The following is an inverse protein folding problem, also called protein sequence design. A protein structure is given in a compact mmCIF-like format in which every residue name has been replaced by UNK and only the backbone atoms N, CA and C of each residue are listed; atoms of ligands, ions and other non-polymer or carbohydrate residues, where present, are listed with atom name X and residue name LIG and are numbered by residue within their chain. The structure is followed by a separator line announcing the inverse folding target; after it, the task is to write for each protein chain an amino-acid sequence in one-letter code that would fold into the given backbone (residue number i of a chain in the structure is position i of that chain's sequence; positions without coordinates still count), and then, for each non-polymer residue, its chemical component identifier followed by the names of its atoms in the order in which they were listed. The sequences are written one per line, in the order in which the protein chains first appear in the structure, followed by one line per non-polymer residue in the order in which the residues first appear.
data_IF_999224612395
#
_entry.id   IF_999224612395
#
_cell.length_a   1.000
_cell.length_b   1.000
_cell.length_c   1.000
_cell.angle_alpha   90.00
_cell.angle_beta   90.00
_cell.angle_gamma   90.00
#
_symmetry.space_group_name_H-M   'P 1'
#
loop_
_entity.id
_entity.type
_entity.pdbx_description
1 polymer ?
#
# COMPACT_ATOMS: atom_id res chain seq x y z
N UNK A 1 8.48 44.63 14.68
CA UNK A 1 7.96 43.96 16.24
C UNK A 1 8.19 42.42 15.89
N UNK A 2 8.04 41.95 17.20
CA UNK A 2 8.07 40.40 17.65
C UNK A 2 6.79 39.56 17.27
N UNK A 3 5.75 40.18 17.06
CA UNK A 3 4.39 39.81 16.57
C UNK A 3 4.85 38.91 15.03
N UNK A 4 5.92 39.78 14.03
CA UNK A 4 5.56 39.17 12.85
C UNK A 4 6.27 38.30 12.65
N UNK A 5 6.98 37.51 13.83
CA UNK A 5 8.29 36.59 13.51
C UNK A 5 7.28 35.21 14.34
N UNK A 6 6.40 35.98 15.10
CA UNK A 6 5.24 34.59 15.55
C UNK A 6 4.13 34.09 14.72
N UNK A 7 3.93 35.03 14.12
CA UNK A 7 2.50 34.52 13.44
C UNK A 7 3.53 33.76 11.96
N UNK A 8 4.68 34.00 11.69
CA UNK A 8 5.40 33.33 10.75
C UNK A 8 5.44 31.90 11.18
N UNK A 9 5.81 31.71 12.37
CA UNK A 9 6.19 30.88 12.92
C UNK A 9 4.67 29.91 12.83
N UNK A 10 3.82 30.36 13.63
CA UNK A 10 2.40 30.06 13.37
C UNK A 10 2.25 29.09 12.31
N UNK A 11 2.52 29.80 11.68
CA UNK A 11 1.91 29.29 10.03
C UNK A 11 2.55 28.17 9.14
N UNK A 12 3.67 28.13 9.91
CA UNK A 12 4.88 27.33 9.47
C UNK A 12 4.32 26.08 10.22
N UNK A 13 3.60 25.72 11.63
CA UNK A 13 3.49 24.77 12.49
C UNK A 13 2.15 24.60 12.13
N UNK A 14 1.38 25.47 11.24
CA UNK A 14 -0.01 25.17 10.82
C UNK A 14 0.15 24.34 9.30
N UNK A 15 1.29 24.80 8.76
CA UNK A 15 1.43 24.06 7.44
C UNK A 15 1.91 22.93 7.30
N UNK A 16 3.13 22.53 8.78
CA UNK A 16 3.56 21.69 9.01
C UNK A 16 2.29 20.44 9.08
N UNK A 17 1.27 20.98 10.27
CA UNK A 17 0.27 19.94 10.69
C UNK A 17 -0.72 19.48 9.56
N UNK A 18 -1.37 20.72 8.27
CA UNK A 18 -1.27 19.96 7.60
C UNK A 18 -1.20 19.30 6.15
N UNK A 19 0.41 19.31 6.63
CA UNK A 19 0.95 18.58 5.51
C UNK A 19 1.45 16.86 6.06
N UNK A 20 0.87 16.96 7.30
CA UNK A 20 1.59 15.79 7.97
C UNK A 20 0.43 15.27 8.14
N UNK A 21 -0.90 15.60 8.25
CA UNK A 21 -2.16 15.09 8.25
C UNK A 21 -2.78 14.61 6.91
N UNK A 22 -1.97 15.35 5.62
CA UNK A 22 -2.52 14.88 4.48
C UNK A 22 -1.33 13.85 3.77
N UNK A 23 -0.17 13.27 4.95
CA UNK A 23 0.65 12.10 4.69
C UNK A 23 0.02 10.90 5.01
N UNK A 24 -0.59 11.82 6.85
CA UNK A 24 -1.81 10.23 6.86
C UNK A 24 -2.51 10.02 6.60
N UNK A 25 -3.26 10.57 5.66
CA UNK A 25 -4.12 10.37 4.21
C UNK A 25 -3.43 9.07 3.13
N UNK A 26 -2.87 9.31 3.34
CA UNK A 26 -1.47 8.09 2.20
C UNK A 26 -1.85 6.36 2.57
N UNK A 27 -3.07 6.02 3.59
CA UNK A 27 -3.24 4.55 3.45
C UNK A 27 -4.27 4.33 2.68
N UNK A 28 -4.26 2.91 1.46
CA UNK A 28 -5.59 2.57 1.34
C UNK A 28 -6.66 2.64 2.18
N UNK A 29 -7.83 2.89 1.70
CA UNK A 29 -9.21 2.77 2.50
C UNK A 29 -9.32 1.29 2.54
N UNK A 30 -9.96 1.31 4.30
CA UNK A 30 -10.47 0.04 4.22
C UNK A 30 -11.94 -0.45 4.34
N UNK A 31 -12.10 -1.56 4.18
CA UNK A 31 -13.58 -2.04 4.01
C UNK A 31 -14.03 -3.36 4.87
N UNK A 32 -15.13 -4.11 4.74
CA UNK A 32 -15.29 -5.27 5.08
C UNK A 32 -15.49 -6.11 3.91
N UNK A 33 -14.77 -6.67 4.48
CA UNK A 33 -15.21 -8.24 3.56
C UNK A 33 -16.22 -9.72 4.11
N UNK A 34 -17.26 -9.86 3.33
CA UNK A 34 -18.24 -10.15 3.60
C UNK A 34 -19.01 -9.84 4.92
N UNK A 35 -19.46 -10.85 5.59
CA UNK A 35 -20.54 -10.95 6.73
C UNK A 35 -20.02 -11.17 7.97
N UNK A 36 -18.56 -11.64 8.09
CA UNK A 36 -17.87 -12.59 9.06
C UNK A 36 -17.09 -11.33 9.91
N UNK A 37 -17.07 -10.20 10.09
CA UNK A 37 -16.06 -9.16 10.42
C UNK A 37 -15.06 -8.99 10.23
N UNK A 38 -14.22 -9.68 9.22
CA UNK A 38 -13.67 -9.47 8.61
C UNK A 38 -12.87 -7.66 7.89
N UNK A 39 -11.67 -7.07 7.42
CA UNK A 39 -11.65 -6.10 6.92
C UNK A 39 -10.63 -6.01 6.05
N UNK A 40 -10.45 -5.80 5.21
CA UNK A 40 -9.54 -5.79 4.24
C UNK A 40 -8.73 -3.79 3.70
N UNK A 41 -8.06 -4.28 2.70
CA UNK A 41 -8.10 -2.76 2.03
C UNK A 41 -8.79 -2.93 0.82
N UNK A 42 -9.82 -1.85 0.65
CA UNK A 42 -10.76 -1.37 -0.92
C UNK A 42 -9.52 -1.84 -2.29
N UNK A 43 -8.18 -1.48 -2.10
CA UNK A 43 -6.87 -1.94 -3.11
C UNK A 43 -6.85 -3.00 -2.80
N UNK A 44 -6.77 -3.82 -3.86
CA UNK A 44 -6.36 -5.28 -3.56
C UNK A 44 -4.76 -5.52 -4.44
N UNK A 45 -3.68 -6.08 -4.35
CA UNK A 45 -2.62 -6.71 -5.18
C UNK A 45 -2.77 -8.02 -5.76
N UNK A 46 -3.17 -7.89 -7.22
CA UNK A 46 -3.24 -9.22 -8.49
C UNK A 46 -1.96 -9.66 -8.28
N UNK A 47 -1.70 -11.21 -7.75
CA UNK A 47 -0.24 -11.76 -7.83
C UNK A 47 -0.37 -12.33 -9.32
N UNK A 48 -1.37 -12.46 -9.88
CA UNK A 48 -0.57 -12.69 -11.57
C UNK A 48 -0.19 -12.51 -12.67
N UNK A 49 0.76 -11.21 -12.61
CA UNK A 49 1.95 -10.86 -13.23
C UNK A 49 3.25 -11.14 -12.90
N UNK A 50 3.51 -11.73 -11.46
CA UNK A 50 4.73 -12.16 -10.71
C UNK A 50 4.56 -13.30 -10.90
N UNK A 51 4.18 -13.82 -11.77
CA UNK A 51 4.49 -15.31 -12.00
C UNK A 51 4.25 -15.84 -13.65
N UNK A 52 2.98 -15.06 -14.26
CA UNK A 52 2.70 -15.28 -15.57
C UNK A 52 1.65 -14.41 -16.35
N UNK A 53 1.82 -14.61 -17.59
CA UNK A 53 0.93 -13.53 -18.66
C UNK A 53 1.36 -12.15 -18.86
N UNK A 54 2.39 -11.66 -18.22
CA UNK A 54 3.11 -10.43 -18.87
C UNK A 54 4.48 -10.13 -18.86
N UNK A 55 4.49 -11.33 -19.13
CA UNK A 55 6.40 -11.45 -19.85
C UNK A 55 6.79 -12.71 -19.27
N UNK A 56 8.32 -12.90 -19.37
CA UNK A 56 8.96 -13.34 -18.67
C UNK A 56 8.64 -13.14 -17.07
N UNK A 57 8.85 -14.33 -15.99
CA UNK A 57 8.91 -14.20 -15.03
C UNK A 57 9.54 -13.36 -13.99
N UNK A 58 8.83 -12.86 -13.28
CA UNK A 58 10.19 -11.31 -12.52
C UNK A 58 11.09 -12.54 -11.70
N UNK A 59 12.12 -11.82 -11.53
CA UNK A 59 13.03 -12.54 -10.13
C UNK A 59 12.77 -12.39 -9.22
N UNK A 60 12.75 -13.20 -8.47
CA UNK A 60 12.21 -13.79 -6.84
C UNK A 60 12.38 -12.32 -5.74
N UNK A 61 13.35 -11.46 -6.32
CA UNK A 61 13.64 -10.57 -5.54
C UNK A 61 12.75 -8.84 -5.73
N UNK A 62 12.60 -8.78 -7.22
CA UNK A 62 11.54 -7.88 -7.58
C UNK A 62 10.16 -8.44 -7.35
N UNK A 63 9.77 -9.39 -6.95
CA UNK A 63 8.33 -9.82 -6.83
C UNK A 63 8.34 -9.58 -5.02
N UNK A 64 9.20 -10.02 -4.10
CA UNK A 64 9.30 -9.70 -2.63
C UNK A 64 9.38 -8.67 -2.47
N UNK A 65 10.17 -7.44 -3.43
CA UNK A 65 9.97 -5.83 -3.77
C UNK A 65 8.47 -5.25 -4.14
N UNK A 66 7.82 -6.09 -4.65
CA UNK A 66 6.62 -5.44 -4.84
C UNK A 66 5.67 -5.52 -3.65
N UNK A 67 5.37 -7.20 -3.73
CA UNK A 67 4.69 -7.59 -2.09
C UNK A 67 5.20 -6.55 -0.80
N UNK A 68 6.36 -5.69 -0.44
CA UNK A 68 6.51 -5.25 0.51
C UNK A 68 5.74 -4.13 0.30
N UNK A 69 5.97 -3.30 -1.01
CA UNK A 69 5.65 -1.81 -1.18
C UNK A 69 4.16 -2.16 -0.96
N UNK A 70 3.51 -2.68 -1.60
CA UNK A 70 2.05 -2.98 -1.56
C UNK A 70 1.56 -3.06 -0.15
N UNK A 71 2.19 -3.63 0.97
CA UNK A 71 1.73 -3.81 2.33
C UNK A 71 2.34 -2.57 2.91
N UNK A 72 3.56 -2.13 2.92
CA UNK A 72 3.69 -1.02 2.93
C UNK A 72 3.16 0.77 2.89
N UNK A 73 2.08 0.11 2.03
CA UNK A 73 1.51 1.22 0.96
C UNK A 73 0.03 1.15 1.20
N UNK A 74 -0.27 0.59 2.91
CA UNK A 74 -1.59 -0.18 3.45
C UNK A 74 -2.98 -1.01 2.67
N UNK A 75 -1.77 -1.75 1.63
CA UNK A 75 -2.59 -3.10 0.96
C UNK A 75 -2.55 -4.13 1.82
N UNK A 76 -3.85 -5.31 2.16
CA UNK A 76 -3.87 -6.00 3.12
C UNK A 76 -4.64 -7.18 2.30
N UNK A 77 -5.07 -6.89 1.08
CA UNK A 77 -6.13 -8.13 0.47
C UNK A 77 -5.04 -8.12 -0.80
N UNK A 78 -4.53 -10.01 -0.99
CA UNK A 78 -3.53 -10.36 -2.18
C UNK A 78 -4.30 -11.69 -2.92
N UNK A 79 -4.13 -11.20 -3.84
CA UNK A 79 -5.18 -12.38 -4.81
C UNK A 79 -4.36 -13.13 -5.67
N UNK A 80 -4.57 -14.14 -5.53
CA UNK A 80 -3.50 -15.40 -6.23
C UNK A 80 -4.31 -16.58 -6.26
N UNK A 81 -3.94 -17.37 -7.18
CA UNK A 81 -4.32 -18.92 -7.66
C UNK A 81 -3.46 -19.41 -7.65
N UNK A 82 -3.27 -20.96 -7.94
CA UNK A 82 -2.83 -22.04 -8.52
C UNK A 82 -2.63 -22.39 -10.10
N UNK A 83 -3.35 -21.34 -10.87
CA UNK A 83 -2.99 -21.16 -12.15
C UNK A 83 -1.84 -20.31 -12.31
N UNK A 84 -1.27 -19.34 -11.31
CA UNK A 84 -0.74 -18.16 -11.55
C UNK A 84 0.76 -18.71 -11.61
N UNK A 85 0.68 -19.86 -12.14
CA UNK A 85 2.19 -20.13 -12.57
C UNK A 85 2.21 -22.05 -11.87
N UNK A 86 2.95 -22.56 -12.79
CA UNK A 86 2.21 -23.95 -11.92
C UNK A 86 3.60 -24.05 -10.65
N UNK A 87 3.52 -23.75 -9.47
CA UNK A 87 3.53 -24.29 -7.99
C UNK A 87 4.82 -23.22 -7.52
N UNK A 88 4.55 -21.96 -8.02
CA UNK A 88 5.58 -21.06 -7.84
C UNK A 88 5.26 -19.48 -6.98
N UNK A 89 4.10 -19.39 -7.53
CA UNK A 89 3.48 -17.86 -6.43
C UNK A 89 2.79 -17.78 -5.62
N UNK A 90 2.41 -19.27 -4.83
CA UNK A 90 1.98 -19.63 -3.66
C UNK A 90 2.98 -19.33 -2.53
N UNK A 91 4.35 -20.20 -2.88
CA UNK A 91 5.82 -20.02 -1.93
C UNK A 91 5.99 -18.51 -1.73
N UNK A 92 5.53 -17.68 -1.88
CA UNK A 92 5.89 -16.13 -2.22
C UNK A 92 5.17 -15.37 -1.25
N UNK A 93 3.67 -15.94 -0.72
CA UNK A 93 3.05 -15.49 0.44
C UNK A 93 2.81 -16.14 1.71
#
# INVERSE_FOLDING_TARGET
GNESKLDRERERERKRGVREKSMANFGVRRMKLGSQGLEVSAQGLGCMGISAFYGPSKPETDALALLHHAIDSGVTFLDTSDVYGPETNELLL
#
